data_IF_651502006185
#
_entry.id   IF_651502006185
#
_cell.length_a   1.000
_cell.length_b   1.000
_cell.length_c   1.000
_cell.angle_alpha   90.00
_cell.angle_beta   90.00
_cell.angle_gamma   90.00
#
_symmetry.space_group_name_H-M   'P 1'
#
loop_
_entity.id
_entity.type
_entity.pdbx_description
1 polymer ?
#
# COMPACT_ATOMS: atom_id res chain seq x y z
N UNK A 1 17.63 9.47 -11.24
CA UNK A 1 16.38 10.10 -11.06
C UNK A 1 15.20 9.70 -9.91
N UNK A 2 15.90 9.41 -8.60
CA UNK A 2 14.99 9.12 -8.10
C UNK A 2 13.32 10.27 -7.46
N UNK A 3 12.24 9.79 -7.55
CA UNK A 3 11.11 10.62 -7.57
C UNK A 3 10.44 10.73 -6.33
N UNK A 4 10.70 9.60 -4.86
CA UNK A 4 10.13 9.73 -3.74
C UNK A 4 10.91 11.27 -3.00
N UNK A 5 10.28 11.93 -2.70
CA UNK A 5 10.26 13.48 -1.82
C UNK A 5 11.41 13.05 -0.34
N UNK A 6 11.24 11.47 -0.39
CA UNK A 6 11.32 11.58 1.48
C UNK A 6 12.70 10.61 1.46
N UNK A 7 14.02 10.89 2.16
CA UNK A 7 15.09 9.24 2.27
C UNK A 7 14.70 8.21 2.96
N UNK A 8 13.67 7.71 3.59
CA UNK A 8 13.41 6.73 4.02
C UNK A 8 12.58 6.13 3.43
N UNK A 9 11.84 6.36 2.66
CA UNK A 9 10.83 5.67 1.42
C UNK A 9 12.43 4.95 0.30
N UNK A 10 13.76 5.83 0.02
CA UNK A 10 14.57 4.56 -0.21
C UNK A 10 16.01 4.02 0.24
N UNK A 11 15.67 4.75 1.76
CA UNK A 11 16.91 3.99 2.25
C UNK A 11 16.68 2.48 2.70
N UNK A 12 15.38 2.23 2.63
CA UNK A 12 14.83 0.43 2.58
C UNK A 12 15.50 0.23 1.12
N UNK A 13 15.38 0.81 0.52
CA UNK A 13 15.88 0.23 -1.11
C UNK A 13 17.08 0.09 -1.35
N UNK A 14 17.76 1.56 -0.60
CA UNK A 14 19.33 1.95 -0.66
C UNK A 14 20.34 0.44 0.18
N UNK A 15 19.43 0.26 1.06
CA UNK A 15 20.06 -0.75 1.99
C UNK A 15 19.95 -2.12 1.40
N UNK A 16 18.88 -2.66 0.62
CA UNK A 16 18.59 -4.31 0.82
C UNK A 16 19.06 -4.05 -0.62
N UNK A 17 19.12 -3.32 -1.28
CA UNK A 17 19.12 -4.04 -3.06
C UNK A 17 20.37 -3.03 -3.76
N UNK A 18 20.53 -2.30 -2.89
CA UNK A 18 21.66 -1.10 -4.18
C UNK A 18 22.68 -1.03 -3.33
N UNK A 19 23.19 -1.76 -2.16
CA UNK A 19 24.25 -1.84 -1.53
C UNK A 19 25.15 -0.28 -0.79
N UNK A 20 23.87 0.38 -0.49
CA UNK A 20 24.35 1.23 -0.43
C UNK A 20 24.60 2.71 -1.66
N UNK A 21 24.35 1.87 -2.43
CA UNK A 21 25.45 2.77 -3.81
C UNK A 21 24.92 3.97 -4.41
N UNK A 22 23.69 4.30 -3.68
CA UNK A 22 22.60 5.01 -4.23
C UNK A 22 22.68 6.77 -3.77
N UNK A 23 23.31 7.44 -4.39
CA UNK A 23 23.45 8.30 -3.71
C UNK A 23 22.13 9.36 -3.12
N UNK A 24 21.85 9.47 -2.02
CA UNK A 24 20.36 10.38 -1.34
C UNK A 24 20.74 11.53 -1.32
N UNK A 25 19.72 12.45 -1.84
CA UNK A 25 20.32 13.90 -0.83
C UNK A 25 19.42 13.67 -0.02
N UNK A 26 19.97 14.21 0.89
CA UNK A 26 19.29 14.42 2.91
C UNK A 26 17.94 15.51 2.61
N UNK A 27 16.81 14.83 3.11
CA UNK A 27 15.63 15.89 3.11
C UNK A 27 15.65 16.24 4.67
N UNK A 28 15.19 17.72 4.28
CA UNK A 28 14.99 18.69 5.77
C UNK A 28 14.22 17.96 6.50
N UNK A 29 12.96 16.81 6.13
CA UNK A 29 11.94 16.34 7.10
C UNK A 29 12.29 15.16 7.86
N UNK A 30 12.31 15.58 9.08
CA UNK A 30 12.55 14.34 10.68
C UNK A 30 11.22 13.47 9.98
N UNK A 31 11.45 12.34 10.64
CA UNK A 31 10.74 11.01 10.90
C UNK A 31 10.53 10.40 9.83
N UNK A 32 9.73 9.44 9.67
CA UNK A 32 9.24 8.47 8.67
C UNK A 32 8.15 8.39 8.27
N UNK A 33 8.55 8.07 6.38
CA UNK A 33 7.47 8.41 5.79
C UNK A 33 6.59 7.09 5.46
N UNK A 34 7.13 6.17 6.38
CA UNK A 34 6.41 4.95 6.49
C UNK A 34 5.75 4.38 7.56
N UNK A 35 4.34 4.23 7.78
CA UNK A 35 3.44 3.90 8.46
C UNK A 35 3.07 3.00 8.57
N UNK A 36 3.49 2.04 9.82
CA UNK A 36 3.07 0.55 10.03
C UNK A 36 1.31 1.13 10.76
N UNK A 37 0.53 0.38 10.21
CA UNK A 37 -0.99 0.04 10.78
C UNK A 37 -1.17 -1.40 10.92
N UNK A 38 -1.55 -1.50 11.90
CA UNK A 38 -1.33 -3.07 12.66
C UNK A 38 -2.88 -3.16 12.16
N UNK A 39 -3.73 -4.59 11.66
CA UNK A 39 -4.84 -5.25 11.58
C UNK A 39 -5.47 -5.69 13.32
N UNK A 40 -6.58 -5.20 13.15
CA UNK A 40 -7.22 -5.87 14.49
C UNK A 40 -7.71 -7.10 13.97
N UNK A 41 -7.76 -8.45 15.21
CA UNK A 41 -7.90 -9.59 15.15
C UNK A 41 -7.86 -9.98 13.36
N UNK A 42 -6.72 -10.09 12.74
CA UNK A 42 -6.08 -10.63 11.80
C UNK A 42 -6.95 -11.85 11.40
N UNK A 43 -7.10 -12.46 10.36
CA UNK A 43 -7.34 -13.74 9.59
C UNK A 43 -7.35 -14.12 7.80
N UNK A 44 -6.37 -14.96 7.73
CA UNK A 44 -5.54 -15.15 7.02
C UNK A 44 -6.84 -16.35 6.46
N UNK A 45 -7.38 -16.37 5.21
CA UNK A 45 -8.21 -17.43 4.59
C UNK A 45 -7.92 -17.12 3.18
N UNK A 46 -7.74 -18.40 2.24
CA UNK A 46 -8.38 -18.77 0.91
C UNK A 46 -7.67 -17.43 0.20
N UNK A 47 -6.32 -17.56 0.95
CA UNK A 47 -5.46 -16.26 0.08
C UNK A 47 -5.79 -15.06 0.36
N UNK A 48 -6.66 -14.95 0.85
CA UNK A 48 -7.08 -13.51 1.62
C UNK A 48 -7.31 -12.99 3.21
N UNK A 49 -7.67 -12.08 3.19
CA UNK A 49 -7.61 -11.20 4.51
C UNK A 49 -8.62 -10.62 4.86
N UNK A 50 -9.79 -10.42 4.63
CA UNK A 50 -10.84 -9.95 5.16
C UNK A 50 -10.91 -8.58 5.77
N UNK A 51 -10.14 -9.05 7.21
CA UNK A 51 -10.02 -7.56 8.33
C UNK A 51 -8.96 -6.57 8.20
N UNK A 52 -7.80 -7.28 7.41
CA UNK A 52 -7.14 -6.08 6.12
C UNK A 52 -7.63 -4.99 5.52
N UNK A 53 -8.83 -5.92 4.46
CA UNK A 53 -9.41 -4.99 3.58
C UNK A 53 -10.34 -3.88 4.44
N UNK A 54 -10.87 -4.05 5.58
CA UNK A 54 -11.41 -3.13 6.54
C UNK A 54 -10.45 -2.08 7.09
N UNK A 55 -9.57 -2.42 7.27
CA UNK A 55 -8.18 -1.33 7.97
C UNK A 55 -8.23 -0.44 6.73
N UNK A 56 -7.76 -1.07 5.28
CA UNK A 56 -7.35 -0.45 4.01
C UNK A 56 -8.12 0.72 3.94
N UNK A 57 -9.66 0.08 3.81
CA UNK A 57 -10.63 0.62 3.26
C UNK A 57 -10.91 1.81 5.04
N UNK A 58 -10.82 1.81 5.94
CA UNK A 58 -10.55 2.75 7.08
C UNK A 58 -9.57 3.31 6.73
N UNK A 59 -8.45 3.37 6.74
CA UNK A 59 -6.90 4.27 6.50
C UNK A 59 -7.54 4.82 5.24
N UNK A 60 -7.73 4.48 4.56
CA UNK A 60 -8.11 5.93 3.02
C UNK A 60 -9.11 6.67 3.76
N UNK A 61 -10.38 6.36 4.63
CA UNK A 61 -11.40 7.36 4.67
C UNK A 61 -10.89 8.50 5.50
N UNK A 62 -9.79 7.72 6.52
CA UNK A 62 -9.22 8.70 7.35
C UNK A 62 -8.47 9.70 6.69
N UNK A 63 -7.64 9.43 5.49
CA UNK A 63 -6.61 10.27 4.21
C UNK A 63 -7.34 11.02 3.82
N UNK A 64 -8.81 10.48 3.81
CA UNK A 64 -9.67 11.66 2.31
C UNK A 64 -9.97 12.68 3.36
N UNK A 65 -10.18 12.40 4.80
CA UNK A 65 -10.85 13.29 5.43
C UNK A 65 -9.91 14.54 5.89
N UNK A 66 -8.66 13.64 5.86
CA UNK A 66 -7.40 14.40 6.37
C UNK A 66 -7.05 15.75 5.26
N UNK A 67 -6.78 15.08 3.65
CA UNK A 67 -6.54 16.39 3.01
C UNK A 67 -6.70 15.67 2.08
N UNK A 68 -8.32 15.90 0.96
CA UNK A 68 -8.61 15.08 0.01
C UNK A 68 -8.03 16.03 -1.41
N UNK A 69 -7.29 16.47 -1.02
CA UNK A 69 -6.08 16.67 -2.39
C UNK A 69 -5.39 15.73 -2.87
N UNK A 70 -4.82 14.96 -1.90
CA UNK A 70 -3.55 13.94 -2.10
C UNK A 70 -3.68 12.91 -2.92
N UNK A 71 -3.23 12.30 -3.98
CA UNK A 71 -3.62 11.39 -4.75
C UNK A 71 -3.00 10.08 -4.05
N UNK A 72 -3.74 9.06 -4.28
CA UNK A 72 -4.12 7.99 -3.09
C UNK A 72 -3.81 6.49 -4.48
N UNK A 73 -2.59 6.02 -4.22
CA UNK A 73 -2.88 4.47 -4.90
C UNK A 73 -2.85 3.45 -3.52
N UNK A 74 -3.96 2.23 -3.80
CA UNK A 74 -4.15 1.14 -3.27
C UNK A 74 -3.08 -0.07 -3.85
N UNK A 75 -2.28 -0.70 -3.26
CA UNK A 75 -1.75 -1.85 -3.73
C UNK A 75 -1.86 -3.05 -2.72
N UNK A 76 -2.02 -3.99 -3.59
CA UNK A 76 -1.61 -5.32 -2.46
C UNK A 76 -1.01 -6.39 -3.11
N UNK A 77 -0.81 -7.30 -2.03
CA UNK A 77 0.64 -8.50 -2.60
C UNK A 77 0.43 -9.83 -3.49
N UNK A 78 -1.30 -9.76 -3.76
CA UNK A 78 -1.68 -10.39 -4.59
C UNK A 78 -3.17 -9.90 -5.37
N UNK A 79 -3.49 -10.80 -5.87
CA UNK A 79 -4.65 -10.44 -6.97
C UNK A 79 -6.48 -10.57 -6.02
N UNK A 80 -6.14 -11.74 -5.15
CA UNK A 80 -7.33 -12.16 -5.04
C UNK A 80 -7.49 -10.41 -3.53
N UNK A 81 -6.59 -10.52 -2.70
CA UNK A 81 -6.63 -9.30 -2.16
C UNK A 81 -7.44 -8.19 -2.50
N UNK A 82 -6.17 -7.65 -3.34
CA UNK A 82 -6.94 -6.74 -4.48
C UNK A 82 -8.41 -6.55 -5.04
N UNK A 83 -8.90 -7.52 -5.27
CA UNK A 83 -10.11 -7.69 -5.97
C UNK A 83 -11.33 -7.39 -4.83
N UNK A 84 -10.84 -8.15 -3.38
CA UNK A 84 -11.45 -7.61 -2.04
C UNK A 84 -11.59 -6.00 -2.05
N UNK A 85 -10.32 -5.36 -1.85
CA UNK A 85 -10.37 -3.85 -1.83
C UNK A 85 -11.26 -3.57 -2.79
N UNK A 86 -11.08 -3.60 -4.45
CA UNK A 86 -12.20 -3.01 -5.26
C UNK A 86 -13.50 -3.32 -4.66
N UNK A 87 -14.41 -4.51 -4.55
CA UNK A 87 -15.42 -4.84 -3.98
C UNK A 87 -16.34 -4.00 -2.94
N UNK A 88 -14.81 -3.92 -1.78
CA UNK A 88 -15.06 -3.00 -0.65
C UNK A 88 -15.37 -1.35 -0.78
N UNK A 89 -14.32 -0.56 -1.66
CA UNK A 89 -14.47 0.35 -2.32
C UNK A 89 -15.46 0.94 -2.83
N UNK A 90 -15.85 0.27 -3.72
CA UNK A 90 -17.15 0.09 -4.64
C UNK A 90 -18.24 0.14 -3.89
N UNK A 91 -18.87 -0.52 -2.56
CA UNK A 91 -18.91 -0.58 -1.61
C UNK A 91 -19.76 0.94 -0.90
N UNK A 92 -18.59 1.13 -0.45
CA UNK A 92 -18.00 2.52 0.33
C UNK A 92 -18.71 3.85 -0.69
N UNK A 93 -17.83 3.88 -1.77
CA UNK A 93 -18.46 4.61 -2.51
C UNK A 93 -19.65 5.11 -2.85
N UNK A 94 -20.61 3.90 -2.87
CA UNK A 94 -21.95 4.04 -2.99
C UNK A 94 -22.98 4.61 -1.96
N UNK A 95 -22.64 3.74 -0.68
CA UNK A 95 -23.29 4.46 0.55
C UNK A 95 -22.26 6.00 1.42
N UNK A 96 -21.43 6.39 1.04
CA UNK A 96 -20.90 7.26 1.61
C UNK A 96 -19.93 8.48 0.64
N UNK A 97 -20.56 9.71 0.78
CA UNK A 97 -20.89 10.74 -0.04
C UNK A 97 -19.37 10.86 -0.45
N UNK A 98 -18.39 10.86 0.98
CA UNK A 98 -17.24 11.22 0.77
C UNK A 98 -16.06 10.98 -0.37
N UNK A 99 -16.12 9.22 0.18
CA UNK A 99 -15.82 8.47 -0.88
C UNK A 99 -16.09 8.93 -2.51
N UNK A 100 -17.60 8.86 -2.72
CA UNK A 100 -17.96 9.18 -4.10
C UNK A 100 -17.22 10.50 -4.55
N UNK A 101 -17.38 11.63 -3.60
CA UNK A 101 -16.77 12.89 -4.06
C UNK A 101 -14.98 12.88 -4.23
N UNK A 102 -14.82 12.16 -3.59
CA UNK A 102 -12.79 12.26 -3.75
C UNK A 102 -12.58 11.24 -5.21
N UNK A 103 -13.45 10.01 -5.12
CA UNK A 103 -13.23 9.44 -7.12
C UNK A 103 -13.47 10.30 -7.55
N UNK A 104 -14.51 11.31 -8.01
CA UNK A 104 -15.21 11.91 -8.45
C UNK A 104 -14.29 13.02 -9.33
N UNK A 105 -13.79 13.38 -8.39
CA UNK A 105 -12.45 14.63 -8.25
C UNK A 105 -11.54 13.96 -9.17
N UNK A 106 -10.72 13.26 -9.08
CA UNK A 106 -9.38 12.43 -9.76
C UNK A 106 -9.99 11.39 -10.79
N UNK A 107 -11.15 11.25 -10.93
CA UNK A 107 -11.97 10.60 -12.33
C UNK A 107 -11.27 11.18 -13.55
N UNK A 108 -11.10 10.25 -14.42
CA UNK A 108 -10.12 10.15 -15.37
C UNK A 108 -9.21 10.85 -15.60
N UNK A 109 -8.37 11.15 -14.58
CA UNK A 109 -7.05 11.71 -14.77
C UNK A 109 -6.21 10.91 -14.42
N UNK A 110 -4.34 10.96 -14.63
CA UNK A 110 -3.65 10.10 -14.34
C UNK A 110 -3.58 9.82 -12.95
N UNK A 111 -3.96 10.76 -12.19
CA UNK A 111 -4.13 10.81 -10.35
C UNK A 111 -5.40 10.12 -9.69
N UNK A 112 -6.00 9.25 -10.84
CA UNK A 112 -7.40 8.69 -10.17
C UNK A 112 -7.40 7.80 -9.50
N UNK A 113 -7.83 7.34 -8.00
CA UNK A 113 -7.68 6.30 -7.27
C UNK A 113 -7.70 4.98 -8.04
N UNK A 114 -6.79 4.31 -7.66
CA UNK A 114 -6.99 2.80 -7.86
C UNK A 114 -6.66 1.80 -6.88
N UNK A 115 -6.75 0.78 -7.39
CA UNK A 115 -6.80 -0.57 -6.49
C UNK A 115 -5.80 -1.64 -7.63
N UNK A 116 -4.48 -2.41 -6.90
CA UNK A 116 -3.68 -2.83 -8.44
C UNK A 116 -2.80 -3.76 -7.13
N UNK A 117 -2.62 -4.81 -7.78
CA UNK A 117 -1.35 -5.83 -7.52
C UNK A 117 0.06 -5.46 -7.93
N UNK A 118 1.00 -6.36 -6.61
CA UNK A 118 2.03 -5.93 -6.92
C UNK A 118 2.71 -6.14 -8.19
N UNK A 119 2.73 -6.85 -9.20
CA UNK A 119 2.93 -6.90 -10.52
C UNK A 119 2.32 -6.07 -11.84
N UNK A 120 1.29 -4.98 -11.21
CA UNK A 120 0.05 -4.29 -12.19
C UNK A 120 0.72 -2.85 -11.32
N UNK A 121 1.86 -2.44 -10.72
CA UNK A 121 1.96 -0.92 -10.31
C UNK A 121 2.89 -0.40 -10.75
N UNK A 122 3.71 -0.99 -12.10
CA UNK A 122 4.82 0.04 -12.90
C UNK A 122 4.43 0.39 -13.54
N UNK A 123 4.82 2.13 -13.29
CA UNK A 123 4.30 3.24 -13.73
C UNK A 123 3.47 3.98 -13.25
N UNK A 124 2.94 3.58 -12.00
CA UNK A 124 2.25 4.72 -11.52
C UNK A 124 2.37 4.84 -9.87
N UNK A 125 2.36 6.50 -10.45
CA UNK A 125 3.40 6.98 -9.05
C UNK A 125 1.80 8.03 -8.07
N UNK A 126 1.71 8.07 -6.41
CA UNK A 126 0.72 8.71 -5.92
C UNK A 126 1.56 9.29 -4.50
N UNK A 127 0.92 10.65 -4.13
CA UNK A 127 1.24 11.16 -3.13
C UNK A 127 1.63 10.19 -2.27
N UNK A 128 0.60 9.37 -1.81
CA UNK A 128 0.71 8.35 -0.66
C UNK A 128 0.09 7.23 -1.43
N UNK A 129 0.27 5.60 -0.73
CA UNK A 129 0.78 4.14 -1.26
C UNK A 129 -0.16 3.82 0.21
N UNK A 130 -0.62 3.04 -0.08
CA UNK A 130 -1.64 2.31 0.74
C UNK A 130 -0.89 1.01 0.40
N UNK A 131 -0.20 0.13 1.66
CA UNK A 131 0.08 -1.53 0.96
C UNK A 131 -0.52 -2.21 1.96
N UNK A 132 -1.68 -3.50 1.37
CA UNK A 132 -2.11 -4.40 1.62
C UNK A 132 -0.93 -5.43 1.72
N UNK A 133 -0.65 -5.69 2.86
CA UNK A 133 0.46 -7.37 3.11
C UNK A 133 -0.10 -8.32 2.94
N UNK A 134 -1.41 -8.56 3.07
CA UNK A 134 -2.75 -10.01 3.16
C UNK A 134 -2.44 -11.06 3.80
N UNK A 135 -0.59 -11.50 4.20
CA UNK A 135 -0.57 -12.24 5.00
C UNK A 135 -0.55 -12.40 6.76
N UNK A 136 -1.25 -12.68 7.22
CA UNK A 136 -1.33 -13.39 8.52
C UNK A 136 -1.87 -14.40 9.42
N UNK A 137 -2.09 -14.29 10.62
CA UNK A 137 -2.18 -16.12 11.13
C UNK A 137 -3.74 -16.30 10.61
N UNK A 138 -3.82 -17.70 10.39
CA UNK A 138 -4.62 -18.48 10.46
C UNK A 138 -5.63 -18.71 11.58
N UNK A 139 -7.11 -19.85 11.11
CA UNK A 139 -7.72 -19.99 12.20
C UNK A 139 -7.36 -20.63 13.72
N UNK A 140 -6.19 -20.83 13.38
CA UNK A 140 -4.72 -21.33 14.58
C UNK A 140 -4.16 -20.35 15.25
N UNK A 141 -4.20 -19.42 14.59
CA UNK A 141 -3.28 -18.27 14.85
C UNK A 141 -1.91 -18.48 14.22
N UNK A 142 -1.85 -19.30 13.60
CA UNK A 142 -0.55 -19.73 13.03
C UNK A 142 -0.31 -18.98 11.77
N UNK A 143 1.12 -18.18 11.61
CA UNK A 143 1.51 -17.54 10.16
C UNK A 143 2.53 -18.89 9.69
N UNK A 144 1.62 -18.65 8.42
CA UNK A 144 1.99 -19.96 7.54
C UNK A 144 3.45 -19.02 6.99
N UNK A 145 4.92 -19.45 6.72
CA UNK A 145 5.83 -18.99 5.61
C UNK A 145 6.05 -18.79 3.98
N UNK A 146 5.05 -18.97 3.83
CA UNK A 146 4.31 -18.66 2.73
C UNK A 146 3.92 -17.48 1.72
N UNK A 147 5.14 -16.66 1.42
CA UNK A 147 4.17 -15.56 1.46
C UNK A 147 4.09 -15.20 -0.16
N UNK A 148 4.09 -16.25 -0.80
CA UNK A 148 3.46 -16.34 -2.05
C UNK A 148 4.98 -15.76 -3.36
N UNK A 149 4.31 -14.67 -3.95
CA UNK A 149 5.20 -13.80 -5.09
C UNK A 149 6.67 -12.93 -4.15
N UNK A 150 6.10 -12.95 -3.18
CA UNK A 150 7.55 -12.06 -2.61
C UNK A 150 8.62 -12.46 -2.33
N UNK A 151 8.43 -14.01 -2.08
CA UNK A 151 9.64 -14.81 -1.31
C UNK A 151 10.30 -15.28 -3.17
N UNK A 152 9.50 -15.45 -4.01
CA UNK A 152 10.23 -15.74 -5.45
C UNK A 152 11.12 -15.34 -6.06
N UNK A 153 12.01 -15.42 -6.17
CA UNK A 153 13.29 -14.56 -7.11
C UNK A 153 12.69 -13.60 -7.94
N UNK A 154 13.29 -12.64 -7.69
CA UNK A 154 12.63 -11.11 -8.23
C UNK A 154 11.83 -10.36 -7.15
N UNK A 155 11.08 -10.81 -6.28
CA UNK A 155 10.22 -10.60 -5.35
C UNK A 155 10.37 -9.52 -4.49
N UNK A 156 11.77 -9.44 -4.16
CA UNK A 156 12.05 -8.27 -3.19
C UNK A 156 12.16 -6.93 -3.95
N UNK A 157 12.91 -6.75 -5.55
CA UNK A 157 12.65 -6.17 -6.37
C UNK A 157 11.30 -5.27 -6.71
N UNK A 158 9.94 -6.33 -6.53
CA UNK A 158 8.64 -5.72 -7.33
C UNK A 158 8.28 -5.01 -5.51
N UNK A 159 8.56 -5.53 -4.36
CA UNK A 159 8.45 -4.78 -3.06
C UNK A 159 8.68 -3.28 -3.21
N UNK A 160 10.31 -3.28 -3.72
CA UNK A 160 10.83 -2.42 -3.95
C UNK A 160 10.23 -1.19 -5.05
N UNK A 161 9.97 -1.61 -6.02
CA UNK A 161 8.77 -0.94 -6.83
C UNK A 161 7.88 -0.48 -6.79
N UNK A 162 7.17 -0.91 -5.50
CA UNK A 162 5.63 -0.73 -4.65
C UNK A 162 6.39 0.47 -3.84
N UNK A 163 7.48 0.51 -3.17
CA UNK A 163 7.38 1.27 -1.86
C UNK A 163 8.14 2.63 -2.68
N UNK A 164 8.13 2.27 -3.93
CA UNK A 164 9.13 3.87 -4.50
C UNK A 164 8.08 4.24 -5.51
N UNK A 165 6.50 3.54 -5.33
CA UNK A 165 5.46 4.47 -5.93
C UNK A 165 5.06 5.49 -4.84
N UNK A 166 5.33 5.98 -4.04
CA UNK A 166 5.14 6.80 -3.11
C UNK A 166 5.81 8.38 -3.47
N UNK A 167 5.41 9.21 -3.47
CA UNK A 167 5.79 10.77 -3.12
C UNK A 167 6.36 10.79 -2.14
N UNK A 168 5.33 10.57 -1.13
CA UNK A 168 5.51 11.41 -0.06
C UNK A 168 5.04 10.15 0.97
N UNK A 169 4.60 9.65 1.54
CA UNK A 169 3.89 8.63 2.67
C UNK A 169 3.72 7.34 1.67
N UNK A 170 3.99 6.25 2.76
CA UNK A 170 3.22 4.65 2.67
C UNK A 170 2.43 4.51 3.93
N UNK A 171 1.55 3.17 3.80
CA UNK A 171 0.70 3.16 5.03
C UNK A 171 1.09 1.96 4.72
N UNK A 172 1.34 0.37 5.35
CA UNK A 172 2.21 -0.45 5.15
C UNK A 172 0.48 -0.85 6.26
N UNK A 173 -0.53 -1.56 5.73
CA UNK A 173 -1.70 -2.41 6.30
C UNK A 173 -1.16 -4.11 6.57
N UNK A 174 -0.98 -4.26 7.89
CA UNK A 174 0.01 -5.67 8.50
C UNK A 174 -1.04 -6.16 9.12
N UNK A 175 -0.65 -7.69 9.66
CA UNK A 175 -1.12 -8.35 10.06
C UNK A 175 0.00 -9.29 10.85
N UNK A 176 1.16 -9.24 10.09
CA UNK A 176 2.17 -9.55 10.89
C UNK A 176 2.70 -8.41 12.07
N UNK A 177 3.54 -9.22 12.81
CA UNK A 177 3.77 -8.63 14.40
C UNK A 177 5.29 -8.34 13.81
#
# INVERSE_FOLDING_TARGET
HYRSRHNSLIDFSNRNFYNNELTVFPSNKIGSEIHLVPVQNPYYHGRKNLPEVNTVIDTLRKLIIEDPSKTILIASINNLQAAEIQIALDKVRNEEKIFNDYIGRHKGTLEELMVKNLENVQGDERDIVIISTVYGPNENGVVKNTFGDVVKAGGERRLNVLLTRAKHKVYLVTSLK
#
